data_IF_298236772054
#
_entry.id   IF_298236772054
#
_cell.length_a   1.000
_cell.length_b   1.000
_cell.length_c   1.000
_cell.angle_alpha   90.00
_cell.angle_beta   90.00
_cell.angle_gamma   90.00
#
_symmetry.space_group_name_H-M   'P 1'
#
loop_
_entity.id
_entity.type
_entity.pdbx_description
1 polymer ?
#
# COMPACT_ATOMS: atom_id res chain seq x y z
N UNK A 1 -26.19 -37.21 11.13
CA UNK A 1 -25.65 -36.05 10.90
C UNK A 1 -25.85 -35.25 10.23
N UNK A 2 -26.05 -33.78 10.03
CA UNK A 2 -26.92 -32.83 8.95
C UNK A 2 -25.29 -33.10 8.48
N UNK A 3 -25.73 -32.68 6.81
CA UNK A 3 -25.09 -33.01 5.81
C UNK A 3 -24.30 -31.52 5.19
N UNK A 4 -22.79 -31.19 5.13
CA UNK A 4 -22.49 -30.17 5.16
C UNK A 4 -23.06 -28.76 4.08
N UNK A 5 -23.98 -29.54 3.31
CA UNK A 5 -24.77 -28.31 2.24
C UNK A 5 -25.74 -27.57 3.27
N UNK A 6 -25.98 -28.47 4.46
CA UNK A 6 -26.93 -27.76 5.34
C UNK A 6 -26.69 -26.25 5.89
N UNK A 7 -25.26 -26.71 6.66
CA UNK A 7 -24.56 -25.70 6.69
C UNK A 7 -24.07 -24.36 6.12
N UNK A 8 -23.55 -24.84 5.09
CA UNK A 8 -23.91 -23.24 3.90
C UNK A 8 -24.83 -22.80 3.60
N UNK A 9 -25.95 -23.37 4.02
CA UNK A 9 -27.01 -22.12 3.52
C UNK A 9 -27.52 -21.63 5.15
N UNK A 10 -27.09 -22.49 6.53
CA UNK A 10 -27.03 -21.23 7.96
C UNK A 10 -26.19 -19.92 7.52
N UNK A 11 -25.09 -20.22 6.77
CA UNK A 11 -23.72 -19.06 6.97
C UNK A 11 -24.31 -18.31 5.49
N UNK A 12 -24.63 -18.48 4.59
CA UNK A 12 -24.52 -17.64 3.34
C UNK A 12 -25.95 -16.65 4.05
N UNK A 13 -25.14 -15.00 3.44
CA UNK A 13 -26.25 -14.27 3.68
C UNK A 13 -27.45 -14.39 2.58
N UNK A 14 -28.28 -13.43 3.17
CA UNK A 14 -29.85 -13.51 2.40
C UNK A 14 -29.74 -13.12 0.57
N UNK A 15 -28.75 -12.47 0.19
CA UNK A 15 -28.26 -11.95 -0.88
C UNK A 15 -26.91 -10.78 -0.71
N UNK A 16 -26.24 -10.78 -1.93
CA UNK A 16 -24.99 -9.63 -2.20
C UNK A 16 -25.36 -8.87 -3.25
N UNK A 17 -25.42 -7.32 -3.15
CA UNK A 17 -25.42 -6.58 -3.89
C UNK A 17 -24.05 -5.89 -3.95
N UNK A 18 -23.76 -6.10 -5.46
CA UNK A 18 -22.15 -5.33 -6.07
C UNK A 18 -22.58 -4.04 -6.81
N UNK A 19 -21.81 -3.01 -6.01
CA UNK A 19 -21.88 -1.89 -6.72
C UNK A 19 -20.47 -1.47 -7.01
N UNK A 20 -20.34 -0.34 -7.95
CA UNK A 20 -18.60 0.16 -8.32
C UNK A 20 -17.79 0.46 -7.43
N UNK A 21 -18.40 1.06 -5.99
CA UNK A 21 -17.81 1.73 -4.87
C UNK A 21 -17.94 0.60 -3.43
N UNK A 22 -18.95 -0.11 -3.49
CA UNK A 22 -19.06 -0.66 -2.45
C UNK A 22 -20.13 -2.19 -2.86
N UNK A 23 -19.93 -3.25 -1.76
CA UNK A 23 -20.39 -4.21 -1.50
C UNK A 23 -21.42 -4.35 -0.58
N UNK A 24 -22.90 -5.01 -0.43
CA UNK A 24 -23.95 -4.88 0.38
C UNK A 24 -24.20 -6.05 0.27
N UNK A 25 -24.20 -6.72 1.56
CA UNK A 25 -24.35 -7.75 1.85
C UNK A 25 -25.39 -8.24 3.33
N UNK A 26 -26.63 -8.69 2.92
CA UNK A 26 -27.68 -8.35 3.30
C UNK A 26 -28.05 -6.70 3.62
N UNK A 27 -27.94 -6.59 5.14
CA UNK A 27 -28.15 -5.34 5.77
C UNK A 27 -27.04 -4.32 5.51
N UNK A 28 -25.39 -5.00 5.85
CA UNK A 28 -24.18 -4.70 6.15
C UNK A 28 -23.40 -3.82 4.86
N UNK A 29 -22.72 -2.97 4.82
CA UNK A 29 -21.75 -2.48 3.65
C UNK A 29 -20.49 -2.61 3.81
N UNK A 30 -19.89 -3.12 2.66
CA UNK A 30 -18.47 -3.42 2.39
C UNK A 30 -17.63 -2.68 1.96
N UNK A 31 -16.22 -2.06 1.94
CA UNK A 31 -15.67 -1.30 1.64
C UNK A 31 -14.33 -1.73 1.51
N UNK A 32 -13.58 -2.08 0.78
CA UNK A 32 -12.05 -2.05 0.45
C UNK A 32 -11.56 -1.23 -0.28
N UNK A 33 -10.13 -0.52 0.15
CA UNK A 33 -8.98 0.40 -0.02
C UNK A 33 -7.97 -0.04 0.01
N UNK A 34 -7.14 0.20 -1.18
CA UNK A 34 -5.47 -0.42 -1.46
C UNK A 34 -5.03 0.66 -1.70
N UNK A 35 -4.16 1.09 -0.73
CA UNK A 35 -3.36 1.92 -0.46
C UNK A 35 -1.29 1.39 -0.42
N UNK A 36 -1.34 2.06 -1.60
CA UNK A 36 0.10 1.83 -2.26
C UNK A 36 1.21 2.83 -1.54
N UNK A 37 0.95 3.50 -0.87
CA UNK A 37 2.18 4.31 -0.30
C UNK A 37 1.95 4.80 1.40
N UNK A 38 2.69 4.83 1.97
CA UNK A 38 2.43 5.07 3.53
C UNK A 38 3.63 6.24 3.72
N UNK A 39 2.92 7.18 4.48
CA UNK A 39 4.06 7.79 5.18
C UNK A 39 5.76 7.91 5.65
N UNK A 40 6.14 8.27 5.30
CA UNK A 40 7.91 8.25 5.88
C UNK A 40 8.35 7.70 7.60
N UNK A 41 6.93 8.20 7.89
CA UNK A 41 7.14 8.16 9.54
C UNK A 41 5.59 7.99 9.90
N UNK A 42 5.01 7.46 10.72
CA UNK A 42 3.27 7.16 11.36
C UNK A 42 4.25 7.42 13.00
N UNK A 43 2.91 8.24 13.12
CA UNK A 43 3.09 8.50 14.95
C UNK A 43 2.29 7.18 15.36
N UNK A 44 2.84 7.17 16.81
CA UNK A 44 1.97 6.67 17.10
C UNK A 44 0.39 6.80 17.74
N UNK A 45 -0.65 6.22 17.54
CA UNK A 45 -2.15 6.35 17.24
C UNK A 45 -2.70 6.99 15.73
N UNK A 46 -1.67 6.68 15.26
CA UNK A 46 -2.21 7.26 13.70
C UNK A 46 -3.76 6.49 12.87
N UNK A 47 -3.70 5.25 13.65
CA UNK A 47 -5.13 4.71 13.73
C UNK A 47 -6.53 5.40 14.29
N UNK A 48 -5.95 5.67 15.34
CA UNK A 48 -7.46 6.14 16.57
C UNK A 48 -8.85 6.78 15.79
N UNK A 49 -7.98 8.14 14.76
CA UNK A 49 -9.87 8.64 14.39
C UNK A 49 -10.23 7.72 13.50
N UNK A 50 -10.05 6.40 13.24
CA UNK A 50 -10.91 5.33 13.05
C UNK A 50 -11.49 4.74 13.93
N UNK A 51 -10.63 4.04 14.94
CA UNK A 51 -11.27 3.02 15.79
C UNK A 51 -12.40 3.78 16.86
N UNK A 52 -12.02 5.25 16.65
CA UNK A 52 -12.81 6.30 17.57
C UNK A 52 -13.98 6.28 17.17
N UNK A 53 -14.23 6.26 15.84
CA UNK A 53 -15.25 6.32 14.89
C UNK A 53 -16.86 5.97 15.87
N UNK A 54 -17.90 6.61 16.34
CA UNK A 54 -19.14 6.34 16.90
C UNK A 54 -19.99 4.92 16.30
N UNK A 55 -19.47 4.85 14.82
CA UNK A 55 -20.11 3.66 14.27
C UNK A 55 -19.76 1.93 14.58
N UNK A 56 -20.67 1.30 14.65
CA UNK A 56 -19.74 -0.57 14.69
C UNK A 56 -19.60 -0.64 13.45
N UNK A 57 -18.64 -1.05 13.42
CA UNK A 57 -17.61 -1.47 12.00
C UNK A 57 -16.41 -2.57 11.94
N UNK A 58 -16.86 -3.77 11.50
CA UNK A 58 -15.32 -4.63 11.48
C UNK A 58 -14.15 -3.87 10.55
N UNK A 59 -13.26 -4.12 10.91
CA UNK A 59 -12.00 -3.38 10.21
C UNK A 59 -11.39 -4.40 9.48
N UNK A 60 -10.80 -4.74 8.60
CA UNK A 60 -9.57 -6.06 8.54
C UNK A 60 -8.16 -5.69 7.43
N UNK A 61 -7.31 -5.60 7.87
CA UNK A 61 -6.21 -4.98 7.33
C UNK A 61 -4.70 -6.01 6.93
N UNK A 62 -4.85 -6.22 5.91
CA UNK A 62 -3.95 -7.20 4.90
C UNK A 62 -2.68 -6.47 4.40
N UNK A 63 -1.62 -6.99 4.99
CA UNK A 63 -0.03 -6.41 4.38
C UNK A 63 0.43 -7.40 3.52
N UNK A 64 -0.02 -7.31 2.43
CA UNK A 64 0.90 -8.31 0.98
C UNK A 64 2.38 -7.11 1.02
N UNK A 65 3.70 -8.07 1.38
CA UNK A 65 4.90 -7.57 1.46
C UNK A 65 5.14 -8.07 -0.21
N UNK A 66 5.72 -6.49 -1.01
CA UNK A 66 6.72 -6.34 -2.07
C UNK A 66 7.54 -7.15 -1.92
N UNK A 67 7.52 -8.61 -2.81
CA UNK A 67 8.83 -9.77 -3.05
C UNK A 67 10.09 -8.63 -3.30
N UNK A 68 11.30 -8.97 -2.29
CA UNK A 68 12.02 -8.22 -2.12
C UNK A 68 13.07 -8.38 -3.44
N UNK A 69 13.15 -9.03 -4.31
CA UNK A 69 13.71 -9.30 -5.49
C UNK A 69 13.64 -7.98 -6.49
N UNK A 70 11.91 -8.09 -6.27
CA UNK A 70 11.56 -7.28 -7.19
C UNK A 70 11.36 -5.87 -6.69
N UNK A 71 11.07 -5.58 -5.38
CA UNK A 71 11.56 -4.20 -5.10
C UNK A 71 12.79 -3.81 -5.29
N UNK A 72 14.09 -4.41 -4.71
CA UNK A 72 15.59 -4.24 -5.70
C UNK A 72 15.55 -3.83 -6.99
N UNK A 73 14.99 -5.01 -8.02
CA UNK A 73 14.99 -4.66 -9.53
C UNK A 73 14.15 -3.41 -9.35
N UNK A 74 13.43 -2.69 -8.81
CA UNK A 74 13.02 -1.17 -9.54
C UNK A 74 13.41 -0.32 -8.63
N UNK A 75 14.28 -0.29 -7.96
CA UNK A 75 15.01 0.41 -6.62
C UNK A 75 16.41 0.87 -7.59
N UNK A 76 16.68 -0.31 -8.36
CA UNK A 76 17.92 -0.17 -9.30
C UNK A 76 17.43 0.58 -10.83
N UNK A 77 16.48 0.65 -11.37
CA UNK A 77 15.76 0.77 -12.27
C UNK A 77 15.64 2.69 -12.18
N UNK A 78 15.08 3.21 -11.08
CA UNK A 78 14.77 3.96 -10.41
C UNK A 78 16.15 4.77 -10.27
N UNK A 79 17.47 4.55 -9.27
CA UNK A 79 18.67 4.92 -9.46
C UNK A 79 19.15 5.34 -10.79
N UNK A 80 18.82 4.54 -11.54
CA UNK A 80 19.88 4.42 -12.57
C UNK A 80 18.73 5.78 -13.69
N UNK A 81 17.52 5.85 -13.04
CA UNK A 81 17.07 6.63 -13.82
C UNK A 81 17.19 8.22 -13.44
N UNK A 82 17.26 8.36 -11.79
CA UNK A 82 17.99 9.17 -11.26
C UNK A 82 19.15 10.16 -11.28
N UNK A 83 20.04 9.26 -11.31
CA UNK A 83 21.44 8.99 -12.05
C UNK A 83 21.78 9.90 -13.40
N UNK A 84 20.98 9.37 -14.37
CA UNK A 84 20.79 9.54 -15.89
C UNK A 84 20.51 11.15 -15.69
N UNK A 85 19.53 11.73 -15.32
CA UNK A 85 19.17 13.62 -14.98
C UNK A 85 20.03 13.69 -14.27
N UNK A 86 20.65 13.33 -13.45
CA UNK A 86 21.80 14.47 -12.42
C UNK A 86 23.18 14.17 -13.25
N UNK A 87 23.52 13.38 -14.37
CA UNK A 87 24.34 13.72 -15.55
C UNK A 87 24.11 14.38 -17.23
N UNK A 88 23.17 14.66 -17.35
CA UNK A 88 22.11 15.53 -18.10
C UNK A 88 22.38 16.78 -17.37
N UNK A 89 21.87 17.17 -16.71
CA UNK A 89 22.47 18.49 -15.88
C UNK A 89 24.04 19.02 -15.56
N UNK A 90 24.57 18.24 -15.46
CA UNK A 90 26.10 18.17 -15.26
C UNK A 90 26.73 18.42 -16.30
N UNK A 91 25.95 17.91 -17.39
CA UNK A 91 26.70 18.06 -18.80
C UNK A 91 26.32 19.08 -18.85
N UNK A 92 25.36 19.77 -18.91
CA UNK A 92 24.69 21.23 -19.47
C UNK A 92 25.15 22.31 -18.31
N UNK A 93 26.06 22.00 -17.27
CA UNK A 93 26.73 22.42 -16.38
C UNK A 93 26.08 23.60 -15.59
N UNK A 94 24.87 22.69 -14.99
CA UNK A 94 23.47 23.08 -14.05
C UNK A 94 23.84 23.03 -12.94
N UNK A 95 23.39 23.88 -12.17
CA UNK A 95 24.14 23.77 -10.82
C UNK A 95 22.65 22.44 -10.21
N UNK A 96 23.96 21.33 -9.39
CA UNK A 96 23.02 20.30 -8.78
C UNK A 96 21.58 20.56 -8.17
N UNK A 97 20.82 19.91 -8.22
CA UNK A 97 19.83 19.49 -7.87
C UNK A 97 19.23 18.89 -6.25
N UNK A 98 19.37 20.04 -5.38
CA UNK A 98 18.81 19.10 -4.29
C UNK A 98 17.75 18.07 -4.06
N UNK A 99 16.62 18.45 -4.94
CA UNK A 99 15.15 17.23 -5.09
C UNK A 99 15.80 16.00 -5.47
N UNK A 100 17.02 15.89 -6.24
CA UNK A 100 17.11 14.56 -7.18
C UNK A 100 18.25 14.46 -6.04
N UNK A 101 19.12 15.01 -5.62
CA UNK A 101 20.26 14.28 -4.62
C UNK A 101 19.73 14.11 -3.63
N UNK A 102 18.58 14.47 -3.12
CA UNK A 102 17.70 14.04 -1.71
C UNK A 102 16.93 12.52 -2.96
N UNK A 103 16.23 12.13 -4.01
CA UNK A 103 15.64 11.51 -4.36
C UNK A 103 16.83 10.17 -4.48
N UNK A 104 17.71 10.63 -4.43
CA UNK A 104 18.83 9.72 -4.86
C UNK A 104 19.17 9.07 -3.55
N UNK A 105 19.25 9.95 -2.79
CA UNK A 105 19.81 9.26 -1.57
C UNK A 105 19.01 8.34 -0.62
N UNK A 106 17.45 9.11 -0.93
CA UNK A 106 16.43 7.81 -0.50
C UNK A 106 16.18 6.94 -0.86
N UNK A 107 16.66 6.44 -2.23
CA UNK A 107 16.55 5.59 -2.96
C UNK A 107 17.97 4.69 -2.62
N UNK A 108 19.01 5.05 -2.50
CA UNK A 108 19.84 4.48 -2.02
C UNK A 108 19.50 3.11 -0.61
N UNK A 109 19.04 4.60 0.43
CA UNK A 109 18.63 4.00 1.71
C UNK A 109 17.57 2.67 2.29
N UNK A 110 16.88 3.22 1.04
CA UNK A 110 15.80 1.92 0.78
C UNK A 110 16.44 0.65 0.56
N UNK A 111 17.33 1.13 -0.33
CA UNK A 111 18.06 -0.38 -1.04
C UNK A 111 18.99 -0.76 -0.13
N UNK A 112 19.34 -0.22 0.86
CA UNK A 112 20.57 -0.72 1.73
C UNK A 112 19.79 -1.31 2.89
N UNK A 113 18.65 -1.29 2.83
CA UNK A 113 17.74 -1.84 4.36
C UNK A 113 17.13 -2.91 3.70
N UNK A 114 17.03 -3.31 2.11
CA UNK A 114 16.25 -4.62 1.92
C UNK A 114 17.13 -5.56 1.46
N UNK A 115 18.59 -4.97 1.64
CA UNK A 115 20.00 -6.08 1.49
C UNK A 115 20.55 -6.81 2.84
N UNK A 116 20.19 -5.82 3.52
CA UNK A 116 20.01 -6.40 5.06
C UNK A 116 19.37 -7.35 5.67
#
# INVERSE_FOLDING_TARGET
MPKFSDIKKIIAPAGAEVNSNHLKVGDKFVKSFFIFSYPRFLSTGWFEPIINMPNLFDISIFVNPVDTNIALKNLRKKTAQIESQISDMQDKGLVRDPMLETALQDVETLRDTLQQ
#
